data_IF_495332166171
#
_entry.id   IF_495332166171
#
_cell.length_a   1.000
_cell.length_b   1.000
_cell.length_c   1.000
_cell.angle_alpha   90.00
_cell.angle_beta   90.00
_cell.angle_gamma   90.00
#
_symmetry.space_group_name_H-M   'P 1'
#
loop_
_entity.id
_entity.type
_entity.pdbx_description
1 polymer ?
#
# COMPACT_ATOMS: atom_id res chain seq x y z
N UNK A 1 -18.00 17.66 -14.89
CA UNK A 1 -18.07 17.29 -13.47
C UNK A 1 -17.11 17.10 -13.01
N UNK A 2 -16.74 17.27 -11.43
CA UNK A 2 -15.46 17.15 -10.96
C UNK A 2 -15.47 15.52 -10.77
N UNK A 3 -14.33 14.41 -11.60
CA UNK A 3 -13.83 13.35 -10.80
C UNK A 3 -13.41 13.00 -9.17
N UNK A 4 -14.34 12.30 -8.70
CA UNK A 4 -13.85 11.44 -7.34
C UNK A 4 -12.32 11.64 -7.18
N UNK A 5 -11.77 12.35 -6.32
CA UNK A 5 -10.16 11.72 -6.21
C UNK A 5 -10.31 11.04 -5.08
N UNK A 6 -8.78 10.03 -4.92
CA UNK A 6 -9.02 8.55 -3.85
C UNK A 6 -7.49 9.03 -3.41
N UNK A 7 -7.09 8.68 -2.33
CA UNK A 7 -6.13 8.37 -1.60
C UNK A 7 -6.62 6.89 -1.54
N UNK A 8 -5.05 6.05 -1.58
CA UNK A 8 -5.35 4.25 -1.79
C UNK A 8 -4.23 4.52 -0.26
N UNK A 9 -4.33 4.10 0.73
CA UNK A 9 -3.20 3.25 2.00
C UNK A 9 -3.26 2.30 2.18
N UNK A 10 -2.63 1.44 2.06
CA UNK A 10 -2.35 -0.06 2.53
C UNK A 10 -1.44 -0.38 3.42
N UNK A 11 -1.71 -1.86 4.15
CA UNK A 11 -0.96 -2.19 5.10
C UNK A 11 -0.27 -3.33 4.19
N UNK A 12 0.76 -3.58 4.00
CA UNK A 12 1.63 -4.23 2.86
C UNK A 12 1.52 -5.56 4.10
N UNK A 13 1.57 -5.18 4.93
CA UNK A 13 2.01 -6.84 5.86
C UNK A 13 0.53 -7.93 6.04
N UNK A 14 -0.61 -7.31 6.14
CA UNK A 14 -1.76 -7.58 6.11
C UNK A 14 -3.04 -7.98 4.25
N UNK A 15 -2.10 -8.09 3.67
CA UNK A 15 -2.99 -8.53 2.54
C UNK A 15 -2.21 -8.55 1.42
N UNK A 16 -2.05 -9.56 0.51
CA UNK A 16 -1.61 -10.10 -0.90
C UNK A 16 -1.20 -9.20 -1.99
N UNK A 17 -0.28 -9.25 -2.59
CA UNK A 17 0.35 -8.22 -3.87
C UNK A 17 -1.10 -8.38 -4.74
N UNK A 18 -1.79 -9.52 -4.70
CA UNK A 18 -2.64 -9.50 -5.91
C UNK A 18 -4.19 -9.23 -5.57
N UNK A 19 -4.32 -8.99 -4.51
CA UNK A 19 -5.34 -8.71 -3.94
C UNK A 19 -5.67 -6.89 -3.85
N UNK A 20 -4.48 -6.46 -3.83
CA UNK A 20 -4.11 -4.94 -4.16
C UNK A 20 -3.87 -4.15 -5.06
N UNK A 21 -3.93 -5.04 -5.98
CA UNK A 21 -3.85 -4.89 -7.51
C UNK A 21 -5.40 -4.61 -8.01
N UNK A 22 -6.19 -5.66 -7.49
CA UNK A 22 -7.59 -5.67 -7.73
C UNK A 22 -8.37 -4.30 -7.39
N UNK A 23 -7.98 -4.10 -6.01
CA UNK A 23 -8.74 -2.78 -5.37
C UNK A 23 -8.08 -1.54 -6.45
N UNK A 24 -7.09 -1.77 -6.40
CA UNK A 24 -6.18 -0.22 -7.38
C UNK A 24 -7.32 0.26 -8.41
N UNK A 25 -7.50 -1.16 -9.31
CA UNK A 25 -8.63 -0.90 -10.24
C UNK A 25 -10.23 -0.83 -9.97
N UNK A 26 -10.56 -1.55 -8.98
CA UNK A 26 -11.97 -0.65 -9.06
C UNK A 26 -11.55 0.67 -8.25
N UNK A 27 -11.03 1.28 -7.12
CA UNK A 27 -10.50 2.94 -7.41
C UNK A 27 -10.55 3.13 -7.97
N UNK A 28 -9.48 3.21 -9.43
CA UNK A 28 -9.57 3.67 -11.16
C UNK A 28 -10.62 4.15 -11.74
N UNK A 29 -11.73 2.89 -11.76
CA UNK A 29 -13.13 2.68 -12.16
C UNK A 29 -14.15 4.04 -11.97
N UNK A 30 -13.78 4.62 -10.20
CA UNK A 30 -14.62 5.52 -9.79
C UNK A 30 -14.37 6.90 -9.65
N UNK A 31 -12.61 7.13 -9.99
CA UNK A 31 -12.36 8.06 -10.12
C UNK A 31 -10.31 8.03 -9.72
N UNK A 32 -10.24 8.97 -9.87
CA UNK A 32 -8.38 9.44 -9.77
C UNK A 32 -7.73 8.93 -8.86
N UNK A 33 -6.76 8.35 -8.56
CA UNK A 33 -5.81 7.97 -7.58
C UNK A 33 -4.79 9.09 -7.44
N UNK A 34 -4.89 10.18 -6.25
CA UNK A 34 -4.10 11.12 -6.18
C UNK A 34 -2.32 10.25 -5.28
N UNK A 35 -2.99 9.61 -4.41
CA UNK A 35 -2.01 9.03 -3.64
C UNK A 35 -2.23 7.43 -3.80
N UNK A 36 -1.03 7.06 -3.57
CA UNK A 36 -1.07 5.23 -3.39
C UNK A 36 0.13 5.12 -2.86
N UNK A 37 -0.12 4.61 -1.36
CA UNK A 37 1.01 3.67 -0.96
C UNK A 37 0.78 2.30 -0.07
N UNK A 38 2.28 1.73 0.33
CA UNK A 38 1.85 0.32 1.02
C UNK A 38 2.92 0.53 1.96
N UNK A 39 2.27 0.35 3.09
CA UNK A 39 3.06 0.57 4.78
C UNK A 39 3.71 -0.72 4.95
N UNK A 40 4.70 -1.18 4.63
CA UNK A 40 5.62 -2.43 5.75
C UNK A 40 6.95 -2.10 5.59
N UNK A 41 7.52 -2.96 6.17
CA UNK A 41 8.41 -3.77 6.70
C UNK A 41 9.94 -4.22 5.41
N UNK A 42 10.30 -3.58 4.87
CA UNK A 42 10.60 -3.61 3.20
C UNK A 42 12.30 -4.34 3.59
N UNK A 43 12.92 -4.42 4.62
CA UNK A 43 14.06 -5.48 4.75
C UNK A 43 13.59 -6.65 4.59
N UNK A 44 12.40 -7.49 5.01
CA UNK A 44 12.25 -8.51 5.23
C UNK A 44 12.19 -9.20 3.57
N UNK A 45 13.28 -10.27 3.29
CA UNK A 45 13.48 -11.14 1.93
C UNK A 45 12.21 -11.57 1.33
N UNK A 46 11.06 -11.83 2.26
CA UNK A 46 9.89 -12.49 1.52
C UNK A 46 8.97 -11.74 0.45
N UNK A 47 9.30 -10.31 0.24
CA UNK A 47 8.06 -9.51 -0.34
C UNK A 47 8.46 -9.41 -1.56
N UNK A 48 9.07 -10.51 -2.45
CA UNK A 48 9.14 -10.27 -4.12
C UNK A 48 8.20 -10.09 -4.92
N UNK A 49 6.87 -10.81 -4.40
CA UNK A 49 5.69 -10.29 -5.10
C UNK A 49 5.15 -9.02 -5.15
N UNK A 50 5.57 -8.61 -3.89
CA UNK A 50 5.09 -6.88 -4.02
C UNK A 50 6.26 -5.82 -5.21
N UNK A 51 7.40 -6.51 -5.06
CA UNK A 51 8.53 -5.41 -6.04
C UNK A 51 7.68 -4.83 -7.70
N UNK A 52 6.88 -6.40 -8.18
CA UNK A 52 6.66 -6.13 -9.63
C UNK A 52 5.00 -5.30 -9.71
N UNK A 53 4.15 -5.90 -8.38
CA UNK A 53 3.02 -4.87 -8.25
C UNK A 53 2.90 -3.33 -7.74
N UNK A 54 3.77 -3.53 -6.68
CA UNK A 54 4.25 -1.40 -6.57
C UNK A 54 4.74 -0.70 -8.31
N UNK A 55 5.15 -1.35 -9.19
CA UNK A 55 5.97 -0.99 -10.15
C UNK A 55 4.78 -0.88 -11.48
N UNK A 56 3.88 -1.75 -11.51
CA UNK A 56 2.44 -2.19 -12.27
C UNK A 56 1.44 -0.82 -11.87
N UNK A 57 1.44 -0.88 -10.18
CA UNK A 57 0.74 0.01 -10.04
C UNK A 57 0.69 1.40 -9.98
N UNK A 58 1.97 1.36 -9.50
CA UNK A 58 2.47 3.18 -9.35
C UNK A 58 2.84 3.42 -7.74
N UNK A 59 2.32 2.34 -6.89
CA UNK A 59 2.48 2.34 -5.76
C UNK A 59 3.82 3.00 -4.90
N UNK A 60 3.92 3.97 -4.18
CA UNK A 60 4.88 4.11 -3.15
C UNK A 60 5.40 3.23 -1.90
N UNK A 61 6.35 2.12 -1.98
CA UNK A 61 6.33 1.49 -0.60
C UNK A 61 6.75 2.49 0.20
N UNK A 62 6.26 2.69 1.53
CA UNK A 62 6.48 3.26 2.50
C UNK A 62 7.42 2.29 3.49
N UNK A 63 8.47 2.47 4.17
CA UNK A 63 9.04 1.55 5.35
C UNK A 63 8.48 2.34 6.41
N UNK A 64 7.68 0.63 7.57
CA UNK A 64 6.78 1.09 8.56
C UNK A 64 7.79 0.34 9.51
N UNK A 65 8.63 1.52 10.30
CA UNK A 65 9.21 1.31 11.47
C UNK A 65 8.26 0.51 12.70
N UNK A 66 8.46 -0.84 12.76
CA UNK A 66 7.55 -1.28 13.95
C UNK A 66 8.09 -0.30 15.61
N UNK A 67 7.48 0.22 16.20
CA UNK A 67 7.74 0.54 17.56
C UNK A 67 6.80 -0.35 18.43
N UNK A 68 7.43 -1.56 18.63
CA UNK A 68 7.23 -2.90 19.15
C UNK A 68 6.67 -2.10 20.36
N UNK A 69 5.82 -2.82 20.77
CA UNK A 69 4.89 -3.07 22.25
C UNK A 69 5.54 -2.86 23.60
N UNK A 70 6.87 -2.58 23.89
CA UNK A 70 7.23 -1.97 25.09
C UNK A 70 7.23 -0.46 25.23
N UNK A 71 6.90 0.17 24.00
CA UNK A 71 6.38 1.63 24.47
C UNK A 71 5.23 1.48 25.41
N UNK A 72 6.01 1.24 26.47
CA UNK A 72 5.24 1.90 28.07
C UNK A 72 6.00 3.52 28.28
N UNK A 73 5.24 4.46 27.29
CA UNK A 73 4.66 5.68 27.63
C UNK A 73 3.76 6.22 28.10
N UNK A 74 3.44 5.62 29.47
CA UNK A 74 2.51 5.83 30.27
C UNK A 74 3.24 5.69 31.99
#
# INVERSE_FOLDING_TARGET
>A
MKSKTFAVLVDGENISPKDFKGVVREVEKNGDVAIQRVYADWTQPHRAGWKEILHETGARPVHQFNYGVNGHLF
#
